data_IF_460565930239
#
_entry.id   IF_460565930239
#
_cell.length_a   1.000
_cell.length_b   1.000
_cell.length_c   1.000
_cell.angle_alpha   90.00
_cell.angle_beta   90.00
_cell.angle_gamma   90.00
#
_symmetry.space_group_name_H-M   'P 1'
#
loop_
_entity.id
_entity.type
_entity.pdbx_description
1 polymer ?
#
# COMPACT_ATOMS: atom_id res chain seq x y z
N UNK A 1 16.65 16.63 2.78
CA UNK A 1 15.40 16.10 2.99
C UNK A 1 15.52 14.84 2.28
N UNK A 2 16.03 13.83 2.39
CA UNK A 2 16.34 12.80 1.68
C UNK A 2 14.78 11.86 1.59
N UNK A 3 14.43 12.18 0.19
CA UNK A 3 13.24 11.45 -0.35
C UNK A 3 13.53 9.71 -0.62
N UNK A 4 14.52 9.58 -0.75
CA UNK A 4 15.12 8.28 -1.11
C UNK A 4 15.37 7.25 0.19
N UNK A 5 14.11 6.46 0.63
CA UNK A 5 14.39 4.76 1.65
C UNK A 5 15.07 4.47 0.25
N UNK A 6 16.04 3.23 0.81
CA UNK A 6 16.63 2.30 -0.26
C UNK A 6 15.40 0.88 -0.34
N UNK A 7 15.39 1.21 -1.91
CA UNK A 7 14.88 0.03 -2.25
C UNK A 7 16.27 -0.84 -2.58
N UNK A 8 16.10 -1.56 -1.39
CA UNK A 8 17.07 -2.91 -0.48
C UNK A 8 16.73 -4.14 0.12
N UNK A 9 15.73 -4.45 -0.11
CA UNK A 9 16.05 -5.84 0.21
C UNK A 9 16.46 -6.68 -1.35
N UNK A 10 17.38 -6.71 -1.60
CA UNK A 10 18.07 -7.68 -2.67
C UNK A 10 18.25 -9.23 -2.53
N UNK A 11 17.72 -10.09 -3.12
CA UNK A 11 17.40 -11.48 -2.79
C UNK A 11 16.51 -12.22 -2.35
N UNK A 12 15.37 -12.52 -2.99
CA UNK A 12 14.13 -13.48 -3.42
C UNK A 12 13.81 -13.02 -4.70
N UNK A 13 13.55 -14.00 -5.86
CA UNK A 13 13.12 -13.79 -6.66
C UNK A 13 11.73 -13.26 -6.71
N UNK A 14 11.15 -12.59 -5.68
CA UNK A 14 9.76 -12.06 -5.90
C UNK A 14 10.08 -10.63 -5.94
N UNK A 15 8.67 -9.97 -6.35
CA UNK A 15 8.61 -8.38 -6.17
C UNK A 15 7.61 -8.01 -5.84
N UNK A 16 7.04 -6.73 -4.82
CA UNK A 16 6.00 -5.97 -4.43
C UNK A 16 5.26 -5.35 -4.98
N UNK A 17 3.68 -5.45 -5.15
CA UNK A 17 2.71 -4.42 -5.92
C UNK A 17 2.87 -3.22 -4.91
N UNK A 18 3.48 -2.15 -5.37
CA UNK A 18 3.06 -0.75 -4.20
C UNK A 18 2.75 0.27 -4.66
N UNK A 19 1.90 0.69 -3.95
CA UNK A 19 0.48 2.16 -3.45
C UNK A 19 1.40 3.19 -2.52
N UNK A 20 1.54 4.24 -3.47
CA UNK A 20 1.97 5.57 -2.54
C UNK A 20 0.58 6.24 -2.64
N UNK A 21 0.28 6.80 -1.37
CA UNK A 21 -1.08 7.27 -1.15
C UNK A 21 -0.76 8.80 -0.26
N UNK A 22 -1.54 9.82 -0.30
CA UNK A 22 -1.92 10.86 0.41
C UNK A 22 -2.67 10.77 1.13
N UNK A 23 -2.90 10.32 2.86
CA UNK A 23 -3.98 10.58 3.83
C UNK A 23 -3.93 11.63 4.38
N UNK A 24 -5.20 12.51 4.69
CA UNK A 24 -5.57 13.48 5.15
C UNK A 24 -6.86 12.99 6.27
N UNK A 25 -6.32 13.74 7.39
CA UNK A 25 -7.50 13.81 8.69
C UNK A 25 -8.75 14.69 7.96
N UNK A 26 -9.71 13.46 8.35
CA UNK A 26 -11.50 14.09 8.07
C UNK A 26 -11.34 13.90 6.08
N UNK A 27 -11.03 13.79 4.95
CA UNK A 27 -11.12 13.23 4.01
C UNK A 27 -10.69 11.98 3.46
N UNK A 28 -9.34 11.33 4.19
CA UNK A 28 -9.13 10.18 4.09
C UNK A 28 -7.86 10.10 2.85
N UNK A 29 -8.02 8.98 2.43
CA UNK A 29 -7.10 8.56 0.66
C UNK A 29 -7.29 9.70 0.06
N UNK A 30 -6.57 10.07 -0.68
CA UNK A 30 -6.94 10.72 -1.64
C UNK A 30 -6.56 10.00 -2.87
N UNK A 31 -7.77 10.09 -3.76
CA UNK A 31 -8.29 9.13 -4.64
C UNK A 31 -7.76 7.62 -4.54
N UNK A 32 -8.52 7.40 -3.75
CA UNK A 32 -8.08 6.43 -2.89
C UNK A 32 -8.37 5.03 -3.73
N UNK A 33 -10.05 4.90 -4.15
CA UNK A 33 -10.80 3.86 -5.36
C UNK A 33 -10.20 3.83 -6.83
N UNK A 34 -8.92 4.68 -6.83
CA UNK A 34 -8.24 4.80 -8.23
C UNK A 34 -7.20 3.78 -7.68
N UNK A 35 -6.38 4.07 -6.82
CA UNK A 35 -5.27 3.67 -5.88
C UNK A 35 -5.59 1.89 -6.20
N UNK A 36 -6.65 1.47 -5.00
CA UNK A 36 -6.93 0.06 -5.00
C UNK A 36 -7.68 -0.72 -6.43
N UNK A 37 -8.16 0.24 -7.80
CA UNK A 37 -8.23 -0.47 -8.57
C UNK A 37 -7.22 -0.95 -9.54
N UNK A 38 -6.25 -0.38 -9.33
CA UNK A 38 -4.67 -0.17 -10.04
C UNK A 38 -4.27 -1.31 -8.90
N UNK A 39 -4.05 -1.62 -8.11
CA UNK A 39 -3.82 -2.41 -6.91
C UNK A 39 -4.39 -3.76 -7.25
N UNK A 40 -5.98 -4.06 -7.20
CA UNK A 40 -6.25 -5.04 -7.19
C UNK A 40 -6.24 -6.00 -9.20
N UNK A 41 -6.35 -4.99 -9.95
CA UNK A 41 -6.11 -5.06 -11.34
C UNK A 41 -4.35 -5.71 -11.85
N UNK A 42 -3.41 -4.90 -10.92
CA UNK A 42 -2.01 -5.39 -10.75
C UNK A 42 -2.01 -7.02 -10.30
N UNK A 43 -2.61 -6.77 -9.24
CA UNK A 43 -2.63 -8.36 -8.90
C UNK A 43 -3.07 -9.64 -8.93
N UNK A 44 -4.11 -9.34 -10.09
CA UNK A 44 -5.26 -9.82 -11.03
C UNK A 44 -4.39 -10.39 -12.26
N UNK A 45 -3.58 -9.15 -12.63
CA UNK A 45 -2.65 -10.09 -13.71
C UNK A 45 -1.69 -10.79 -13.85
N UNK A 46 -1.00 -10.08 -12.59
CA UNK A 46 0.45 -11.03 -11.91
C UNK A 46 -0.01 -12.08 -11.14
N UNK A 47 -0.59 -12.41 -11.13
CA UNK A 47 -1.20 -13.62 -9.84
C UNK A 47 -0.57 -13.43 -8.47
N UNK A 48 -0.96 -12.68 -7.74
CA UNK A 48 -1.10 -11.88 -6.48
C UNK A 48 -1.99 -12.14 -5.80
N UNK A 49 -1.66 -13.27 -4.94
CA UNK A 49 -3.12 -13.36 -3.52
C UNK A 49 -3.34 -11.85 -3.07
N UNK A 50 -4.43 -11.61 -3.17
CA UNK A 50 -5.41 -10.26 -2.69
C UNK A 50 -6.79 -10.06 -1.85
N UNK A 51 -6.39 -9.81 -0.56
CA UNK A 51 -7.56 -9.76 0.34
C UNK A 51 -7.57 -8.56 0.95
N UNK A 52 -8.95 -8.04 -0.32
CA UNK A 52 -9.45 -6.49 0.11
C UNK A 52 -9.48 -6.14 1.50
N UNK A 53 -10.20 -7.59 2.58
CA UNK A 53 -10.16 -6.63 3.97
C UNK A 53 -8.81 -6.74 4.79
N UNK A 54 -7.86 -7.62 4.29
CA UNK A 54 -6.67 -7.27 5.10
C UNK A 54 -5.85 -5.77 4.20
N UNK A 55 -6.26 -5.50 3.11
CA UNK A 55 -5.63 -4.29 2.92
C UNK A 55 -6.08 -2.96 3.82
N UNK A 56 -7.48 -3.19 4.23
CA UNK A 56 -8.32 -2.33 4.53
C UNK A 56 -7.91 -1.99 5.98
N UNK A 57 -7.47 -3.20 6.58
CA UNK A 57 -7.30 -3.19 8.09
C UNK A 57 -5.62 -2.57 7.95
N UNK A 58 -5.01 -3.04 7.48
CA UNK A 58 -3.59 -2.16 7.31
C UNK A 58 -3.35 -0.91 6.80
N UNK A 59 -4.08 -0.45 6.15
CA UNK A 59 -4.28 1.10 5.89
C UNK A 59 -5.13 1.69 7.35
N UNK A 60 -5.97 1.11 7.60
CA UNK A 60 -7.24 2.08 8.75
C UNK A 60 -6.02 1.51 10.30
N UNK A 61 -5.05 0.78 10.17
CA UNK A 61 -4.18 0.50 11.18
C UNK A 61 -3.07 1.84 10.90
N UNK A 62 -2.90 1.98 10.29
CA UNK A 62 -1.36 3.04 9.65
C UNK A 62 -1.28 4.49 9.73
N UNK A 63 -3.22 4.42 9.43
CA UNK A 63 -3.73 6.09 10.00
C UNK A 63 -4.34 6.50 10.97
N UNK A 64 -4.64 4.88 11.98
CA UNK A 64 -5.03 5.09 13.63
C UNK A 64 -4.53 6.01 14.13
N UNK A 65 -5.21 6.99 14.80
CA UNK A 65 -4.94 8.12 15.60
C UNK A 65 -4.04 9.49 15.06
N UNK A 66 -3.97 9.18 13.90
CA UNK A 66 -2.81 10.32 13.17
C UNK A 66 -4.16 11.92 12.82
N UNK A 67 -3.37 12.91 12.96
CA UNK A 67 -3.55 14.19 13.22
C UNK A 67 -3.31 15.19 12.09
N UNK A 68 -1.96 14.59 11.33
CA UNK A 68 -2.00 15.13 10.30
C UNK A 68 -1.86 14.87 8.98
N UNK A 69 -1.30 15.20 7.69
CA UNK A 69 -1.43 14.80 6.45
C UNK A 69 -0.08 13.57 6.33
N UNK A 70 -0.66 12.89 6.15
CA UNK A 70 0.47 11.62 5.69
C UNK A 70 0.98 11.07 4.36
N UNK A 71 1.82 10.43 4.06
CA UNK A 71 2.12 9.63 2.72
C UNK A 71 2.60 8.13 3.32
N UNK A 72 1.13 7.36 2.75
CA UNK A 72 1.34 5.93 3.34
C UNK A 72 1.71 5.24 2.02
N UNK A 73 2.76 4.17 2.12
CA UNK A 73 3.10 3.53 1.27
C UNK A 73 2.48 1.75 1.53
N UNK A 74 1.64 1.72 0.90
CA UNK A 74 1.14 -0.01 1.05
C UNK A 74 2.14 -0.86 -0.12
N UNK A 75 2.39 -2.14 0.88
CA UNK A 75 3.19 -2.77 -0.64
C UNK A 75 2.41 -4.49 -0.04
N UNK A 76 2.03 -4.81 -1.29
CA UNK A 76 1.48 -6.26 -1.49
C UNK A 76 2.42 -7.58 -2.05
N UNK A 77 2.90 -8.14 -0.98
CA UNK A 77 3.51 -9.41 -1.72
C UNK A 77 2.86 -10.58 -2.48
N UNK A 78 3.61 -11.41 -3.38
CA UNK A 78 2.48 -12.18 -3.84
C UNK A 78 1.90 -13.44 -2.89
N UNK A 79 2.37 -13.57 -1.43
CA UNK A 79 1.57 -14.88 -0.88
C UNK A 79 0.34 -13.52 -0.11
N UNK A 80 0.19 -12.28 -0.54
CA UNK A 80 -1.05 -11.53 0.06
C UNK A 80 -0.92 -10.96 1.19
N UNK A 81 0.60 -11.32 1.49
CA UNK A 81 1.15 -9.93 2.64
C UNK A 81 1.15 -8.56 2.09
N UNK A 82 0.53 -8.06 3.01
CA UNK A 82 0.36 -6.66 3.05
C UNK A 82 1.10 -5.61 4.16
N UNK A 83 1.56 -4.68 4.22
CA UNK A 83 2.13 -4.09 4.66
C UNK A 83 2.07 -2.12 4.58
N UNK A 84 2.70 -1.10 5.60
CA UNK A 84 2.33 0.19 5.21
C UNK A 84 3.45 1.28 5.47
#
# INVERSE_FOLDING_TARGET
MSSESALRDGNRADFELIETMRWEPGSGFLRFERHLARLYASAAELGFACDPHRIGEVLTSAVGGQQGILRTRLALQRNGEAGT
#
